data_IF_010880699863
#
_entry.id   IF_010880699863
#
_cell.length_a   1.000
_cell.length_b   1.000
_cell.length_c   1.000
_cell.angle_alpha   90.00
_cell.angle_beta   90.00
_cell.angle_gamma   90.00
#
_symmetry.space_group_name_H-M   'P 1'
#
loop_
_entity.id
_entity.type
_entity.pdbx_description
1 polymer ?
#
# COMPACT_ATOMS: atom_id res chain seq x y z
N UNK A 1 8.82 -9.74 4.97
CA UNK A 1 8.55 -10.77 3.65
C UNK A 1 8.34 -11.97 3.14
N UNK A 2 8.94 -12.96 3.61
CA UNK A 2 8.56 -14.29 3.86
C UNK A 2 7.29 -14.50 4.44
N UNK A 3 7.17 -13.92 5.63
CA UNK A 3 5.58 -13.99 6.10
C UNK A 3 4.57 -13.54 5.28
N UNK A 4 4.41 -12.20 4.27
CA UNK A 4 3.90 -11.69 3.16
C UNK A 4 3.42 -12.92 2.53
N UNK A 5 4.73 -13.04 1.66
CA UNK A 5 4.55 -14.39 0.70
C UNK A 5 3.56 -15.46 1.56
N UNK A 6 3.88 -16.27 2.56
CA UNK A 6 2.93 -17.02 2.91
C UNK A 6 1.69 -17.13 3.57
N UNK A 7 1.02 -15.98 3.93
CA UNK A 7 -0.06 -15.43 4.63
C UNK A 7 -1.07 -14.98 2.41
N UNK A 8 -0.64 -14.39 1.57
CA UNK A 8 -0.80 -14.16 0.46
C UNK A 8 -1.14 -15.53 0.06
N UNK A 9 -0.48 -16.10 0.10
CA UNK A 9 -0.51 -17.25 -0.51
C UNK A 9 -1.76 -18.21 -0.06
N UNK A 10 -2.30 -18.02 1.48
CA UNK A 10 -2.85 -18.99 2.08
C UNK A 10 -4.29 -18.26 2.31
N UNK A 11 -4.32 -17.31 2.55
CA UNK A 11 -5.24 -16.42 2.78
C UNK A 11 -5.18 -15.03 2.05
N UNK A 12 -5.47 -14.87 0.37
CA UNK A 12 -5.54 -13.49 -0.12
C UNK A 12 -6.13 -12.77 0.16
N UNK A 13 -7.65 -13.03 0.43
CA UNK A 13 -8.50 -11.96 0.31
C UNK A 13 -9.17 -11.88 1.83
N UNK A 14 -7.93 -11.85 3.10
CA UNK A 14 -7.64 -11.04 4.37
C UNK A 14 -7.87 -9.60 4.31
N UNK A 15 -8.12 -8.68 4.72
CA UNK A 15 -7.98 -7.48 4.60
C UNK A 15 -6.32 -7.28 5.36
N UNK A 16 -5.83 -6.12 4.56
CA UNK A 16 -4.56 -5.82 3.95
C UNK A 16 -3.67 -5.10 5.51
N UNK A 17 -5.07 -4.89 6.40
CA UNK A 17 -4.42 -4.26 7.49
C UNK A 17 -3.44 -5.42 8.37
N UNK A 18 -3.78 -6.39 7.94
CA UNK A 18 -2.87 -7.41 8.82
C UNK A 18 -1.65 -7.20 8.77
N UNK A 19 -1.29 -6.61 7.17
CA UNK A 19 0.32 -6.17 6.88
C UNK A 19 0.67 -5.57 6.82
N UNK A 20 -0.43 -4.22 6.26
CA UNK A 20 0.22 -2.89 6.09
C UNK A 20 -0.73 -2.36 7.42
N UNK A 21 -0.29 -1.30 7.73
CA UNK A 21 -1.00 -0.15 8.58
C UNK A 21 -1.52 0.61 7.29
N UNK A 22 -2.62 1.67 8.74
CA UNK A 22 -3.40 2.26 7.99
C UNK A 22 -3.04 3.34 6.74
N UNK A 23 -2.09 3.57 7.39
CA UNK A 23 -1.41 5.03 6.62
C UNK A 23 -0.92 4.81 5.71
N UNK A 24 0.24 3.46 5.94
CA UNK A 24 0.31 2.57 4.18
C UNK A 24 -0.39 2.36 3.14
N UNK A 25 -1.34 1.49 4.03
CA UNK A 25 -1.95 1.36 2.50
C UNK A 25 -3.04 2.48 1.99
N UNK A 26 -3.41 3.46 2.67
CA UNK A 26 -3.23 4.56 2.37
C UNK A 26 -2.48 5.25 0.87
N UNK A 27 -1.35 5.21 1.70
CA UNK A 27 -0.18 6.17 0.78
C UNK A 27 0.01 4.98 -0.26
N UNK A 28 0.04 3.78 -0.28
CA UNK A 28 0.05 2.60 -1.36
C UNK A 28 -0.76 3.31 -2.70
N UNK A 29 -1.97 3.34 -2.19
CA UNK A 29 -3.19 3.57 -3.04
C UNK A 29 -3.18 4.78 -3.79
N UNK A 30 -2.83 6.03 -2.90
CA UNK A 30 -2.75 7.17 -3.61
C UNK A 30 -1.30 6.96 -4.55
N UNK A 31 0.10 6.73 -4.03
CA UNK A 31 0.83 6.76 -4.68
C UNK A 31 0.75 5.80 -6.19
N UNK A 32 0.04 4.91 -6.25
CA UNK A 32 -0.34 3.52 -7.25
C UNK A 32 -1.21 4.57 -8.36
N UNK A 33 -2.43 4.89 -7.52
CA UNK A 33 -3.45 5.86 -8.31
C UNK A 33 -3.64 7.01 -9.18
N UNK A 34 -2.20 7.59 -8.17
CA UNK A 34 -2.14 9.23 -8.35
C UNK A 34 -3.58 9.68 -7.85
N UNK A 35 -3.90 9.58 -7.06
CA UNK A 35 -5.27 10.20 -6.40
C UNK A 35 -5.27 9.81 -4.80
N UNK A 36 -5.31 11.48 -4.20
CA UNK A 36 -4.75 11.74 -3.11
C UNK A 36 -6.31 10.99 -2.04
N UNK A 37 -6.95 10.68 -2.80
CA UNK A 37 -8.18 10.70 -1.75
C UNK A 37 -8.44 8.67 -1.98
N UNK A 38 -7.84 8.21 -0.66
CA UNK A 38 -8.19 6.84 -0.69
C UNK A 38 -9.74 6.35 -0.18
N UNK A 39 -9.94 5.42 -0.71
CA UNK A 39 -10.98 4.47 -0.54
C UNK A 39 -11.45 4.46 1.03
N UNK A 40 -12.79 4.75 1.67
CA UNK A 40 -13.17 4.13 2.82
C UNK A 40 -13.01 2.59 3.24
N UNK A 41 -12.71 1.75 2.62
CA UNK A 41 -12.57 0.24 2.57
C UNK A 41 -11.67 -0.12 1.34
N UNK A 42 -10.57 -0.33 3.24
CA UNK A 42 -9.26 -1.23 2.57
C UNK A 42 -9.46 -2.11 1.93
N UNK A 43 -8.21 -2.32 0.64
CA UNK A 43 -8.26 -3.68 -0.38
C UNK A 43 -7.84 -4.61 0.45
N UNK A 44 -8.01 -6.22 -0.59
CA UNK A 44 -7.60 -7.11 0.19
C UNK A 44 -6.43 -7.21 0.49
N UNK A 45 -5.42 -8.49 0.97
CA UNK A 45 -4.14 -8.16 0.91
C UNK A 45 -3.53 -8.94 -0.28
N UNK A 46 -4.02 -9.54 -1.12
CA UNK A 46 -3.40 -9.42 -2.65
C UNK A 46 -3.64 -8.33 -3.33
N UNK A 47 -4.30 -7.72 -2.95
CA UNK A 47 -4.28 -6.53 -4.46
C UNK A 47 -3.74 -5.34 -3.59
N UNK A 48 -3.57 -5.16 -2.44
CA UNK A 48 -2.51 -4.05 -1.92
C UNK A 48 -1.01 -4.50 -2.47
N UNK A 49 -0.51 -6.43 -1.97
CA UNK A 49 0.71 -6.65 -2.22
C UNK A 49 1.22 -6.45 -4.19
N UNK A 50 -0.10 -6.93 -4.47
CA UNK A 50 0.22 -6.54 -6.16
C UNK A 50 0.62 -4.97 -6.82
N UNK A 51 0.12 -4.34 -5.51
CA UNK A 51 -0.05 -2.50 -5.70
C UNK A 51 1.38 -2.34 -5.41
N UNK A 52 2.11 -2.75 -4.47
CA UNK A 52 3.17 -2.87 -3.77
C UNK A 52 4.50 -3.13 -4.73
N UNK A 53 3.91 -4.25 -5.73
CA UNK A 53 5.35 -4.63 -6.24
C UNK A 53 5.33 -4.34 -7.64
N UNK A 54 4.01 -3.92 -8.16
CA UNK A 54 3.52 -2.90 -9.63
C UNK A 54 4.50 -1.97 -9.86
N UNK A 55 5.07 -1.24 -9.17
CA UNK A 55 6.21 -0.36 -9.67
C UNK A 55 7.32 -1.29 -10.01
N UNK A 56 7.48 -2.02 -9.05
CA UNK A 56 8.77 -3.23 -9.18
C UNK A 56 8.99 -3.73 -10.93
N UNK A 57 7.85 -3.64 -11.34
CA UNK A 57 7.65 -4.57 -12.53
C UNK A 57 6.89 -5.92 -12.63
N UNK A 58 5.86 -6.09 -11.70
CA UNK A 58 5.58 -7.45 -11.42
C UNK A 58 3.78 -6.87 -11.66
N UNK A 59 3.65 -7.33 -12.71
CA UNK A 59 1.98 -7.33 -13.41
C UNK A 59 0.94 -7.55 -12.63
N UNK A 60 0.84 -8.79 -11.93
CA UNK A 60 -0.18 -9.16 -11.57
C UNK A 60 -1.43 -9.81 -12.22
N UNK A 61 -0.77 -10.71 -13.41
CA UNK A 61 -1.71 -11.08 -13.88
C UNK A 61 -2.08 -12.45 -13.33
N UNK A 62 -2.94 -13.26 -13.93
CA UNK A 62 -3.88 -14.57 -13.17
C UNK A 62 -2.67 -15.81 -13.12
N UNK A 63 -1.68 -15.39 -14.38
CA UNK A 63 -0.57 -16.83 -14.30
C UNK A 63 0.46 -16.04 -14.08
N UNK A 64 1.05 -15.12 -13.40
CA UNK A 64 2.04 -15.05 -13.19
C UNK A 64 2.80 -15.24 -11.70
N UNK A 65 1.65 -15.93 -10.94
CA UNK A 65 2.09 -16.26 -10.26
C UNK A 65 2.02 -15.48 -9.05
N UNK A 66 3.22 -15.95 -7.77
CA UNK A 66 3.13 -15.14 -7.18
C UNK A 66 4.65 -14.00 -6.74
N UNK A 67 4.48 -12.56 -6.71
CA UNK A 67 5.52 -11.82 -6.93
C UNK A 67 7.08 -12.07 -6.14
N UNK A 68 8.08 -12.42 -7.14
CA UNK A 68 9.71 -12.67 -5.84
C UNK A 68 9.45 -12.39 -5.16
N UNK A 69 10.78 -12.42 -3.90
CA UNK A 69 10.91 -11.56 -2.87
C UNK A 69 11.69 -10.76 -2.64
N UNK A 70 12.47 -10.15 -4.12
CA UNK A 70 13.32 -9.21 -4.66
C UNK A 70 12.36 -8.13 -4.79
N UNK A 71 11.12 -8.35 -5.77
CA UNK A 71 10.47 -7.47 -6.14
C UNK A 71 9.26 -7.03 -4.95
N UNK A 72 9.06 -7.81 -4.22
CA UNK A 72 8.26 -7.59 -2.94
C UNK A 72 8.88 -6.69 -1.88
N UNK A 73 10.27 -6.66 -1.87
CA UNK A 73 11.43 -6.04 -0.40
C UNK A 73 11.53 -4.79 -1.31
N UNK A 74 11.95 -4.44 -2.90
CA UNK A 74 11.79 -3.55 -3.30
C UNK A 74 10.71 -2.63 -3.55
N UNK A 75 9.49 -3.17 -3.87
CA UNK A 75 8.30 -2.44 -3.76
C UNK A 75 7.55 -1.81 -1.87
N UNK A 76 8.33 -2.79 -1.17
CA UNK A 76 8.01 -2.80 0.10
C UNK A 76 8.81 -1.46 0.92
N UNK A 77 9.99 -1.43 0.56
CA UNK A 77 11.31 -0.46 0.78
C UNK A 77 10.78 1.01 0.39
N UNK A 78 10.30 0.76 -0.79
CA UNK A 78 9.48 2.33 -1.27
C UNK A 78 8.78 2.73 -0.92
N UNK A 79 7.73 2.01 -0.20
CA UNK A 79 6.24 2.30 0.19
C UNK A 79 6.50 2.95 1.95
N UNK A 80 7.99 2.46 2.27
CA UNK A 80 8.62 2.99 3.66
C UNK A 80 8.80 4.27 3.42
N UNK A 81 10.05 4.25 2.69
CA UNK A 81 10.55 5.42 1.94
C UNK A 81 9.24 6.81 1.53
N UNK A 82 8.18 6.98 0.94
CA UNK A 82 7.18 7.72 0.69
C UNK A 82 6.31 7.79 2.25
N UNK A 83 6.01 7.20 2.47
CA UNK A 83 5.07 6.73 3.72
C UNK A 83 5.35 8.39 4.58
N UNK A 84 6.46 8.75 5.16
CA UNK A 84 6.65 9.87 5.79
C UNK A 84 6.48 10.90 5.33
N UNK A 85 7.48 10.98 3.83
CA UNK A 85 6.51 12.33 3.09
C UNK A 85 5.32 12.57 3.25
N UNK A 86 4.47 11.66 2.36
CA UNK A 86 3.65 11.72 2.29
C UNK A 86 2.29 12.10 3.60
N UNK A 87 2.64 12.10 4.33
CA UNK A 87 1.85 12.00 5.81
C UNK A 87 2.32 13.68 6.32
N UNK A 88 3.59 13.99 5.72
CA UNK A 88 3.97 15.42 6.06
C UNK A 88 3.42 16.41 5.30
N UNK A 89 3.22 16.27 3.92
CA UNK A 89 2.59 17.12 2.75
C UNK A 89 1.26 17.15 2.98
N UNK A 90 0.12 15.37 3.32
CA UNK A 90 -1.17 15.89 4.05
C UNK A 90 -1.35 16.38 5.08
N UNK A 91 -1.06 16.18 5.94
CA UNK A 91 -0.70 17.21 7.56
C UNK A 91 -1.03 18.62 7.06
N UNK A 92 0.69 19.20 6.33
CA UNK A 92 0.20 20.71 6.20
C UNK A 92 -0.95 21.03 5.23
N UNK A 93 -1.33 20.22 4.21
CA UNK A 93 -2.47 20.60 3.21
C UNK A 93 -3.58 20.07 3.93
N UNK A 94 -4.04 19.77 5.26
CA UNK A 94 -5.15 19.23 6.07
C UNK A 94 -6.23 20.45 5.87
N UNK A 95 -5.89 21.36 6.84
CA UNK A 95 -6.30 22.70 6.58
C UNK A 95 -7.07 22.95 5.24
N UNK A 96 -6.62 23.11 4.20
CA UNK A 96 -7.18 23.21 3.10
C UNK A 96 -7.88 22.11 2.07
N UNK A 97 -8.37 21.19 2.78
CA UNK A 97 -8.85 20.19 2.18
C UNK A 97 -10.01 19.59 2.18
N UNK A 98 -11.09 20.08 2.03
CA UNK A 98 -12.46 19.54 3.21
C UNK A 98 -13.05 18.17 2.70
N UNK A 99 -12.12 17.14 2.03
CA UNK A 99 -12.39 15.88 2.14
C UNK A 99 -11.12 14.83 2.15
N UNK A 100 -10.41 15.97 3.06
CA UNK A 100 -8.72 14.85 2.98
C UNK A 100 -8.76 13.38 3.79
N UNK A 101 -8.29 12.52 3.54
CA UNK A 101 -8.27 11.62 4.24
C UNK A 101 -7.75 11.63 5.91
N UNK A 102 -8.29 11.29 7.08
CA UNK A 102 -8.26 11.77 7.90
C UNK A 102 -6.65 11.68 8.13
N UNK A 103 -6.36 12.63 9.46
CA UNK A 103 -4.77 13.26 9.44
C UNK A 103 -4.20 12.18 9.86
N UNK A 104 -2.90 11.88 8.78
CA UNK A 104 -2.10 10.43 9.42
C UNK A 104 -1.61 10.35 10.49
N UNK A 105 -1.69 9.18 11.05
CA UNK A 105 -0.98 9.28 12.24
C UNK A 105 0.86 9.67 12.56
N UNK A 106 0.90 10.25 13.53
CA UNK A 106 2.66 10.66 14.01
C UNK A 106 3.31 9.57 14.05
N UNK A 107 3.04 8.29 14.50
CA UNK A 107 4.20 7.25 14.89
C UNK A 107 4.85 6.59 13.60
#
# INVERSE_FOLDING_TARGET
MYFIYLITGEKPNIHCTVVFEEDEWKVLYAYVNKDPIPPDKAPTLIEAVNKVTGPGGFLGRKSDGHPGTKTLYRGFTRLMDITPNYKIVMNMLAPYLPNSPPVFSNR
#
